data_IF_769701275910
#
_entry.id   IF_769701275910
#
_cell.length_a   1.000
_cell.length_b   1.000
_cell.length_c   1.000
_cell.angle_alpha   90.00
_cell.angle_beta   90.00
_cell.angle_gamma   90.00
#
_symmetry.space_group_name_H-M   'P 1'
#
loop_
_entity.id
_entity.type
_entity.pdbx_description
1 polymer ?
#
# COMPACT_ATOMS: atom_id res chain seq x y z
N UNK A 1 -36.45 25.04 -2.81
CA UNK A 1 -35.18 26.31 -2.23
C UNK A 1 -34.99 25.87 -0.90
N UNK A 2 -33.75 24.82 -0.38
CA UNK A 2 -33.15 24.93 0.95
C UNK A 2 -31.52 24.28 0.49
N UNK A 3 -30.32 25.08 -0.14
CA UNK A 3 -29.26 24.48 0.30
C UNK A 3 -28.62 25.18 1.72
N UNK A 4 -28.76 23.68 2.44
CA UNK A 4 -28.18 23.83 4.06
C UNK A 4 -26.57 23.81 3.56
N UNK A 5 -26.11 25.03 3.74
CA UNK A 5 -24.84 25.46 3.82
C UNK A 5 -23.95 23.88 3.96
N UNK A 6 -23.16 23.19 3.29
CA UNK A 6 -22.16 22.60 3.39
C UNK A 6 -20.62 22.95 3.83
N UNK A 7 -21.05 23.67 5.33
CA UNK A 7 -19.80 24.40 5.89
C UNK A 7 -18.72 23.02 5.90
N UNK A 8 -17.74 23.05 4.44
CA UNK A 8 -16.82 21.89 4.76
C UNK A 8 -16.00 22.71 6.06
N UNK A 9 -15.74 21.57 6.80
CA UNK A 9 -15.49 21.30 8.45
C UNK A 9 -13.30 21.34 7.51
N UNK A 10 -12.87 22.86 6.91
CA UNK A 10 -11.53 23.10 6.80
C UNK A 10 -10.51 23.11 7.49
N UNK A 11 -10.14 21.95 8.33
CA UNK A 11 -8.75 21.62 9.22
C UNK A 11 -7.89 22.55 8.56
N UNK A 12 -7.02 23.59 9.16
CA UNK A 12 -6.25 24.00 9.02
C UNK A 12 -5.32 23.65 9.91
N UNK A 13 -4.00 23.02 9.28
CA UNK A 13 -2.41 22.70 9.82
C UNK A 13 -1.32 23.62 10.38
N UNK A 14 -0.61 23.97 11.44
CA UNK A 14 0.30 24.64 10.93
C UNK A 14 1.30 23.83 10.45
N UNK A 15 2.38 24.12 9.86
CA UNK A 15 3.87 23.09 9.95
C UNK A 15 5.25 24.25 9.64
N UNK A 16 5.72 23.82 9.92
CA UNK A 16 7.17 24.92 10.42
C UNK A 16 8.13 24.27 8.93
N UNK A 17 8.55 25.03 8.58
CA UNK A 17 9.78 25.15 7.54
C UNK A 17 10.97 24.89 7.87
N UNK A 18 11.75 23.96 8.36
CA UNK A 18 13.01 23.89 9.04
C UNK A 18 13.48 25.45 9.53
N UNK A 19 14.83 25.88 10.02
CA UNK A 19 15.45 27.15 11.34
C UNK A 19 15.04 28.37 10.76
N UNK A 20 13.75 28.33 10.42
CA UNK A 20 12.76 29.57 9.65
C UNK A 20 11.90 29.37 11.00
N UNK A 21 11.20 30.68 11.61
CA UNK A 21 10.16 30.90 12.63
C UNK A 21 8.87 31.17 11.50
N UNK A 22 9.01 30.69 10.56
CA UNK A 22 7.53 30.83 9.44
C UNK A 22 6.80 29.84 9.60
N UNK A 23 5.71 30.01 10.27
CA UNK A 23 4.54 28.88 10.51
C UNK A 23 4.13 29.26 8.58
N UNK A 24 3.66 27.86 7.88
CA UNK A 24 2.89 28.08 6.94
C UNK A 24 1.54 27.28 7.16
N UNK A 25 0.35 27.59 6.81
CA UNK A 25 -0.98 27.15 7.16
C UNK A 25 -1.09 26.82 5.73
N UNK A 26 -1.48 24.94 5.89
CA UNK A 26 -1.79 23.98 4.70
C UNK A 26 -2.99 23.21 5.04
N UNK A 27 -3.82 23.03 4.45
CA UNK A 27 -5.18 22.11 4.69
C UNK A 27 -4.60 20.64 4.72
N UNK A 28 -5.52 19.61 5.14
CA UNK A 28 -5.50 18.80 5.68
C UNK A 28 -4.61 17.72 4.01
N UNK A 29 -4.86 17.93 3.12
CA UNK A 29 -4.62 17.35 1.67
C UNK A 29 -3.30 17.62 1.46
N UNK A 30 -2.89 18.97 1.85
CA UNK A 30 -1.62 19.05 1.28
C UNK A 30 -0.72 18.52 2.53
N UNK A 31 -0.98 18.47 4.04
CA UNK A 31 -0.12 18.24 4.98
C UNK A 31 0.01 16.56 3.95
N UNK A 32 -1.05 16.00 4.16
CA UNK A 32 -0.91 14.05 3.93
C UNK A 32 -0.12 14.34 2.50
N UNK A 33 -0.35 14.80 1.60
CA UNK A 33 0.95 15.08 0.12
C UNK A 33 1.82 15.36 0.87
N UNK A 34 2.24 16.00 1.70
CA UNK A 34 3.57 16.70 1.77
C UNK A 34 4.75 15.38 2.87
N UNK A 35 3.72 14.59 3.23
CA UNK A 35 3.97 13.55 4.36
C UNK A 35 4.29 12.47 3.47
N UNK A 36 3.49 12.09 2.38
CA UNK A 36 3.93 10.86 1.65
C UNK A 36 4.65 11.24 1.25
N UNK A 37 5.13 12.40 0.13
CA UNK A 37 6.56 12.92 -0.42
C UNK A 37 8.00 12.24 0.32
N UNK A 38 7.55 13.32 1.94
CA UNK A 38 8.27 13.05 2.79
C UNK A 38 8.83 11.40 2.73
N UNK A 39 8.15 10.35 3.01
CA UNK A 39 8.08 9.34 3.31
C UNK A 39 8.43 8.61 2.14
N UNK A 40 8.13 8.82 0.95
CA UNK A 40 8.79 8.16 -0.19
C UNK A 40 10.10 8.95 -0.68
N UNK A 41 10.62 9.89 -0.54
CA UNK A 41 12.08 10.35 -0.29
C UNK A 41 13.04 9.66 0.70
N UNK A 42 12.34 8.90 1.91
CA UNK A 42 13.21 7.87 2.61
C UNK A 42 13.05 6.51 1.95
N UNK A 43 12.21 6.04 1.18
CA UNK A 43 11.77 4.75 0.64
C UNK A 43 12.99 5.35 -0.49
N UNK A 44 13.09 6.35 -1.40
CA UNK A 44 14.20 6.37 -2.59
C UNK A 44 15.13 6.10 -2.14
N UNK A 45 15.77 6.61 -0.48
CA UNK A 45 17.43 6.99 -0.57
C UNK A 45 17.50 5.94 0.22
N UNK A 46 16.77 4.72 1.54
CA UNK A 46 17.57 4.50 2.57
C UNK A 46 17.52 3.06 1.89
N UNK A 47 17.18 2.62 0.95
CA UNK A 47 17.07 0.91 0.56
C UNK A 47 16.22 0.15 1.32
N UNK A 48 15.62 0.72 2.43
CA UNK A 48 15.16 0.25 3.53
C UNK A 48 13.59 0.34 4.10
N UNK A 49 12.28 0.07 3.87
CA UNK A 49 11.74 -0.26 4.83
C UNK A 49 12.00 -1.60 5.87
N UNK A 50 13.08 -1.00 6.59
CA UNK A 50 13.74 -1.93 7.88
C UNK A 50 13.10 -2.08 8.84
N UNK A 51 11.61 -1.93 8.67
CA UNK A 51 10.25 -1.63 10.04
C UNK A 51 8.99 -2.20 8.91
N UNK A 52 8.13 -3.26 9.57
CA UNK A 52 7.01 -2.99 9.20
C UNK A 52 6.05 -2.20 9.20
N UNK A 53 6.67 -1.34 10.47
CA UNK A 53 5.60 -0.45 10.74
C UNK A 53 5.91 0.99 10.20
N UNK A 54 6.45 1.11 9.39
CA UNK A 54 7.05 2.31 8.70
C UNK A 54 6.59 1.74 7.11
N UNK A 55 6.29 0.77 6.66
CA UNK A 55 6.10 0.16 5.75
C UNK A 55 3.98 -0.09 5.64
N UNK A 56 3.69 0.17 6.89
CA UNK A 56 2.09 0.32 7.34
C UNK A 56 2.10 1.83 6.60
N UNK A 57 2.64 2.35 7.88
CA UNK A 57 2.45 4.40 8.12
C UNK A 57 2.27 4.72 6.38
N UNK A 58 3.46 4.50 5.88
CA UNK A 58 3.23 4.85 4.34
C UNK A 58 2.04 4.41 3.44
N UNK A 59 1.65 3.18 3.96
CA UNK A 59 0.65 2.38 3.31
C UNK A 59 -0.56 2.54 3.56
N UNK A 60 -0.60 3.14 4.81
CA UNK A 60 -2.15 3.94 5.53
C UNK A 60 -1.90 4.97 4.67
N UNK A 61 -1.22 6.42 5.12
CA UNK A 61 -1.19 7.43 4.39
C UNK A 61 -1.36 7.03 2.51
N UNK A 62 -0.72 6.38 2.06
CA UNK A 62 -1.29 6.20 0.59
C UNK A 62 -2.49 5.44 0.20
N UNK A 63 -3.14 5.02 0.80
CA UNK A 63 -4.15 4.15 0.65
C UNK A 63 -5.62 4.12 1.52
N UNK A 64 -5.77 4.48 2.43
CA UNK A 64 -6.47 4.71 3.59
C UNK A 64 -7.78 5.37 3.08
N UNK A 65 -7.38 6.53 2.15
CA UNK A 65 -8.38 7.23 1.53
C UNK A 65 -8.68 7.30 0.39
N UNK A 66 -8.58 6.25 -0.30
CA UNK A 66 -8.43 5.96 -1.74
C UNK A 66 -10.15 5.64 -1.67
N UNK A 67 -10.65 5.60 -2.30
CA UNK A 67 -12.20 5.64 -2.47
C UNK A 67 -12.75 4.35 -3.74
N UNK A 68 -11.95 4.08 -4.19
CA UNK A 68 -11.72 2.82 -4.85
C UNK A 68 -11.29 1.64 -4.24
N UNK A 69 -11.51 0.42 -4.69
CA UNK A 69 -10.41 -0.59 -4.46
C UNK A 69 -9.45 -0.51 -5.33
N UNK A 70 -8.29 -0.88 -4.98
CA UNK A 70 -7.01 -0.40 -5.80
C UNK A 70 -5.75 -1.56 -5.32
N UNK A 71 -5.07 -2.69 -6.24
CA UNK A 71 -4.38 -3.76 -5.70
C UNK A 71 -3.41 -3.05 -6.35
N UNK A 72 -2.20 -3.57 -5.35
CA UNK A 72 -0.48 -2.99 -6.23
C UNK A 72 0.39 -3.91 -5.72
N UNK A 73 1.62 -3.79 -5.60
CA UNK A 73 2.61 -4.58 -4.97
C UNK A 73 3.64 -3.43 -4.79
N UNK A 74 4.14 -3.74 -3.26
CA UNK A 74 6.21 -3.44 -2.82
C UNK A 74 7.04 -4.28 -3.48
N UNK A 75 7.63 -3.75 -4.40
CA UNK A 75 8.72 -4.66 -4.55
C UNK A 75 10.15 -4.10 -4.07
N UNK A 76 10.97 -5.64 -3.95
CA UNK A 76 12.04 -5.99 -2.98
C UNK A 76 12.81 -6.46 -3.71
N UNK A 77 14.28 -5.82 -3.46
CA UNK A 77 15.30 -6.95 -3.41
C UNK A 77 15.54 -8.08 -2.78
N UNK A 78 16.92 -8.62 -3.10
CA UNK A 78 17.56 -9.79 -2.12
C UNK A 78 17.60 -9.63 -0.66
N UNK A 79 18.00 -8.38 -0.40
CA UNK A 79 18.56 -7.54 0.88
C UNK A 79 16.73 -7.26 1.32
N UNK A 80 15.49 -7.27 1.18
CA UNK A 80 14.50 -6.75 1.48
C UNK A 80 14.41 -5.28 1.61
N UNK A 81 15.67 -4.43 0.58
CA UNK A 81 15.35 -3.13 0.26
C UNK A 81 13.84 -3.13 -0.75
N UNK A 82 13.66 -1.65 -0.89
CA UNK A 82 12.75 -1.79 -1.24
C UNK A 82 13.08 -0.81 -2.72
N UNK A 83 12.46 -1.38 -4.01
CA UNK A 83 12.25 -1.22 -5.56
C UNK A 83 11.69 -0.12 -5.75
N UNK A 84 10.00 0.10 -5.46
CA UNK A 84 9.07 0.51 -5.83
C UNK A 84 8.26 0.13 -5.21
N UNK A 85 6.92 1.05 -5.52
CA UNK A 85 5.46 0.49 -5.33
C UNK A 85 4.62 0.80 -6.56
N UNK A 86 3.99 -0.02 -6.54
CA UNK A 86 3.25 0.18 -8.16
C UNK A 86 1.48 -0.25 -7.88
N UNK A 87 0.78 0.45 -8.18
CA UNK A 87 -0.84 -0.11 -8.36
C UNK A 87 -0.71 -0.41 -9.34
N UNK A 88 -1.39 -1.76 -9.72
CA UNK A 88 -1.57 -2.41 -10.82
C UNK A 88 -3.11 -2.44 -11.63
N UNK A 89 -4.07 -2.54 -10.17
CA UNK A 89 -5.95 -2.28 -10.61
C UNK A 89 -6.30 -1.32 -10.04
N UNK A 90 -7.33 -1.05 -10.55
CA UNK A 90 -8.46 0.19 -9.18
C UNK A 90 -9.70 -0.62 -9.79
N UNK A 91 -10.73 0.00 -9.24
CA UNK A 91 -11.71 -0.49 -9.19
C UNK A 91 -12.43 -1.45 -8.38
N UNK A 92 -13.53 -2.03 -8.46
CA UNK A 92 -14.22 -3.57 -7.86
C UNK A 92 -13.10 -4.45 -7.73
N UNK A 93 -12.02 -4.91 -6.81
CA UNK A 93 -11.15 -5.97 -6.95
C UNK A 93 -12.27 -7.31 -6.57
N UNK A 94 -13.18 -8.03 -7.54
CA UNK A 94 -14.09 -8.67 -7.84
C UNK A 94 -12.49 -9.64 -7.97
N UNK A 95 -12.58 -11.04 -7.48
CA UNK A 95 -11.35 -11.73 -7.36
C UNK A 95 -10.55 -12.16 -8.56
N UNK A 96 -11.86 -11.50 -10.13
CA UNK A 96 -11.26 -12.19 -11.54
C UNK A 96 -10.87 -10.89 -12.12
N UNK A 97 -10.54 -9.42 -11.37
CA UNK A 97 -10.23 -8.49 -12.41
C UNK A 97 -8.50 -8.18 -11.80
N UNK A 98 -7.86 -8.81 -10.83
CA UNK A 98 -6.47 -9.35 -10.64
C UNK A 98 -5.91 -10.00 -11.69
N UNK A 99 -5.10 -10.33 -12.00
CA UNK A 99 -4.23 -11.24 -13.29
C UNK A 99 -2.81 -11.58 -12.71
N UNK A 100 -3.06 -12.58 -12.80
CA UNK A 100 -1.14 -13.36 -11.84
C UNK A 100 0.20 -12.75 -13.05
N UNK A 101 -0.76 -12.96 -14.31
CA UNK A 101 0.27 -12.93 -15.20
C UNK A 101 0.96 -11.53 -15.80
N UNK A 102 0.18 -9.93 -15.06
CA UNK A 102 0.86 -8.77 -14.83
C UNK A 102 1.53 -8.54 -14.02
N UNK A 103 1.08 -9.80 -12.36
CA UNK A 103 1.65 -9.22 -11.54
C UNK A 103 2.94 -9.75 -11.93
N UNK A 104 3.40 -11.02 -12.34
CA UNK A 104 4.49 -11.87 -12.79
C UNK A 104 5.45 -11.15 -13.42
N UNK A 105 5.07 -10.17 -14.41
CA UNK A 105 5.45 -9.48 -15.60
C UNK A 105 6.09 -8.22 -15.19
N UNK A 106 5.74 -7.92 -13.83
CA UNK A 106 6.08 -6.89 -13.19
C UNK A 106 7.08 -6.94 -12.45
N UNK A 107 6.69 -8.00 -11.46
CA UNK A 107 7.74 -8.18 -10.95
C UNK A 107 9.39 -8.32 -11.28
N UNK A 108 9.04 -8.87 -12.45
CA UNK A 108 10.17 -9.33 -13.62
C UNK A 108 10.98 -7.80 -14.03
N UNK A 109 10.11 -7.05 -14.77
CA UNK A 109 10.25 -5.79 -15.02
C UNK A 109 11.36 -4.70 -14.43
N UNK A 110 10.89 -5.29 -12.58
CA UNK A 110 11.33 -4.26 -11.34
C UNK A 110 12.56 -4.84 -10.71
N UNK A 111 12.64 -6.15 -11.42
CA UNK A 111 13.91 -7.56 -10.71
C UNK A 111 13.79 -7.24 -9.48
N UNK A 112 12.58 -7.57 -8.72
CA UNK A 112 11.86 -7.64 -7.57
C UNK A 112 12.56 -9.11 -7.00
N UNK A 113 12.89 -9.48 -6.34
CA UNK A 113 13.52 -10.85 -5.81
C UNK A 113 12.12 -11.14 -4.62
N UNK A 114 11.72 -10.17 -4.16
CA UNK A 114 10.43 -10.11 -2.93
C UNK A 114 9.47 -9.25 -3.60
N UNK A 115 8.01 -9.90 -3.08
CA UNK A 115 7.16 -8.52 -3.19
C UNK A 115 6.47 -8.92 -1.98
N UNK A 116 5.99 -7.59 -2.04
CA UNK A 116 4.33 -7.74 -0.74
C UNK A 116 3.01 -6.76 -1.32
N UNK A 117 2.10 -7.45 -1.55
CA UNK A 117 1.02 -7.57 -2.05
C UNK A 117 0.36 -6.35 -1.10
N UNK A 118 -0.29 -5.12 -1.74
CA UNK A 118 -1.44 -4.24 -0.96
C UNK A 118 -2.62 -4.15 -1.70
N UNK A 119 -3.27 -4.54 -1.31
CA UNK A 119 -4.92 -3.62 -1.44
C UNK A 119 -5.49 -2.66 -0.25
N UNK A 120 -6.78 -1.66 -0.85
CA UNK A 120 -7.69 -1.16 0.03
C UNK A 120 -9.15 -1.94 0.34
N UNK A 121 -9.98 -1.76 1.44
CA UNK A 121 -10.95 -1.54 1.66
C UNK A 121 -11.43 -0.52 1.80
N UNK A 122 -11.99 0.04 1.13
CA UNK A 122 -12.56 1.46 1.02
C UNK A 122 -14.24 1.64 2.14
N UNK A 123 -14.77 -0.08 2.41
CA UNK A 123 -15.48 0.02 2.95
C UNK A 123 -15.79 0.33 4.76
N UNK A 124 -14.05 0.18 4.58
CA UNK A 124 -13.22 0.53 6.30
C UNK A 124 -12.76 -0.87 7.05
N UNK A 125 -13.46 -1.66 6.49
CA UNK A 125 -13.13 -3.46 7.62
C UNK A 125 -11.83 -4.00 7.11
N UNK A 126 -10.83 -4.49 7.54
CA UNK A 126 -9.75 -4.58 7.14
C UNK A 126 -9.71 -6.35 7.16
N UNK A 127 -10.61 -6.89 7.73
CA UNK A 127 -10.84 -8.68 7.34
C UNK A 127 -10.77 -8.89 6.09
N UNK A 128 -9.93 -10.26 5.77
CA UNK A 128 -9.75 -10.42 4.52
C UNK A 128 -10.36 -11.45 4.25
N UNK A 129 -11.69 -11.40 3.07
CA UNK A 129 -12.33 -11.82 2.53
C UNK A 129 -11.80 -13.38 1.86
N UNK A 130 -13.02 -14.60 1.98
CA UNK A 130 -12.28 -15.80 0.46
C UNK A 130 -11.99 -15.11 -0.27
N UNK A 131 -12.63 -14.02 -1.12
CA UNK A 131 -11.38 -13.81 -2.17
C UNK A 131 -10.43 -13.09 -2.38
N UNK A 132 -9.41 -13.13 -1.40
CA UNK A 132 -8.81 -12.20 -1.09
C UNK A 132 -7.69 -13.42 -0.69
N UNK A 133 -8.03 -14.44 -0.17
CA UNK A 133 -7.36 -15.86 0.71
C UNK A 133 -6.68 -16.31 -1.01
N UNK A 134 -8.09 -16.48 -1.75
CA UNK A 134 -7.50 -17.10 -3.18
C UNK A 134 -6.68 -16.42 -4.51
N UNK A 135 -6.98 -15.29 -3.92
CA UNK A 135 -6.50 -14.04 -5.23
C UNK A 135 -4.41 -14.53 -4.93
N UNK A 136 -4.47 -14.57 -3.27
CA UNK A 136 -3.21 -14.84 -2.75
C UNK A 136 -2.59 -15.54 -3.00
N UNK A 137 -3.27 -16.66 -2.63
CA UNK A 137 -2.76 -18.46 -3.07
C UNK A 137 -2.54 -18.27 -4.53
N UNK A 138 -3.31 -18.09 -5.63
CA UNK A 138 -3.04 -17.76 -7.06
C UNK A 138 -1.72 -17.26 -7.13
N UNK A 139 -1.39 -15.97 -6.96
CA UNK A 139 -0.40 -15.01 -7.00
C UNK A 139 0.96 -16.00 -6.51
N UNK A 140 0.65 -16.03 -5.34
CA UNK A 140 2.18 -17.13 -5.32
C UNK A 140 2.05 -17.95 -5.50
N UNK A 141 1.87 -18.81 -6.31
CA UNK A 141 2.02 -19.99 -6.91
C UNK A 141 2.59 -19.13 -8.38
N UNK A 142 1.78 -18.47 -8.81
CA UNK A 142 2.43 -17.95 -10.01
C UNK A 142 4.05 -17.15 -9.77
N UNK A 143 4.32 -16.33 -8.79
CA UNK A 143 5.18 -15.56 -9.00
C UNK A 143 6.80 -17.12 -8.45
N UNK A 144 6.16 -17.76 -7.56
CA UNK A 144 7.38 -19.11 -7.00
C UNK A 144 8.07 -19.63 -8.39
N UNK A 145 6.97 -19.46 -9.46
CA UNK A 145 7.56 -20.17 -10.94
C UNK A 145 8.71 -19.70 -11.59
N UNK A 146 8.79 -18.39 -10.82
CA UNK A 146 10.49 -17.49 -11.24
C UNK A 146 10.66 -16.99 -10.29
N UNK A 147 11.00 -17.83 -8.85
CA UNK A 147 11.55 -17.84 -7.58
C UNK A 147 11.49 -16.44 -7.22
N UNK A 148 10.32 -15.49 -7.40
CA UNK A 148 10.15 -14.40 -6.38
C UNK A 148 8.77 -14.42 -5.16
N UNK A 149 9.39 -14.67 -4.18
CA UNK A 149 8.77 -14.52 -2.63
C UNK A 149 8.04 -13.35 -2.57
N UNK A 150 6.39 -14.09 -2.60
CA UNK A 150 5.22 -13.19 -1.56
C UNK A 150 5.51 -13.40 0.02
N UNK A 151 6.22 -11.66 0.44
CA UNK A 151 6.21 -11.86 1.97
C UNK A 151 4.97 -11.51 2.81
N UNK A 152 4.46 -10.93 2.64
CA UNK A 152 2.80 -10.81 2.58
C UNK A 152 2.09 -10.17 2.20
N UNK A 153 0.71 -10.48 2.24
CA UNK A 153 -0.57 -9.09 2.10
C UNK A 153 -1.14 -8.75 2.41
N UNK A 154 -1.00 -7.12 2.89
CA UNK A 154 -1.40 -6.19 3.38
C UNK A 154 -2.65 -5.41 3.02
N UNK A 155 -3.94 -5.61 3.51
CA UNK A 155 -4.95 -5.09 3.35
C UNK A 155 -4.96 -3.68 4.21
N UNK A 156 -5.21 -2.52 3.62
CA UNK A 156 -5.27 -1.32 3.93
C UNK A 156 -6.56 -0.78 4.39
N UNK A 157 -7.30 -0.53 5.80
CA UNK A 157 -8.69 -0.56 5.53
C UNK A 157 -9.21 0.68 6.55
N UNK A 158 -9.53 2.21 6.11
CA UNK A 158 -9.49 2.79 6.96
C UNK A 158 -7.80 3.52 7.80
N UNK A 159 -7.73 3.92 9.34
CA UNK A 159 -6.36 4.05 9.73
C UNK A 159 -5.93 2.34 10.36
N UNK A 160 -6.10 1.30 9.95
CA UNK A 160 -5.87 0.11 9.92
C UNK A 160 -5.18 -0.41 9.08
N UNK A 161 -4.29 -1.62 9.34
CA UNK A 161 -3.44 -2.57 8.55
C UNK A 161 -3.37 -4.16 8.86
N UNK A 162 -4.26 -4.93 8.08
CA UNK A 162 -4.06 -6.26 8.24
C UNK A 162 -2.85 -6.79 7.39
N UNK A 163 -2.28 -7.91 8.07
CA UNK A 163 -1.21 -8.49 7.58
C UNK A 163 -1.53 -10.21 7.45
N UNK A 164 -1.56 -10.61 6.40
CA UNK A 164 -1.44 -12.17 6.00
C UNK A 164 -0.63 -12.65 6.40
N UNK A 165 0.82 -12.16 6.56
CA UNK A 165 1.99 -13.25 7.26
C UNK A 165 1.56 -13.13 8.99
N UNK A 166 1.07 -12.04 9.30
CA UNK A 166 0.83 -12.08 10.82
C UNK A 166 -0.32 -12.99 11.42
N UNK A 167 -1.35 -13.47 10.33
CA UNK A 167 -2.54 -14.51 10.49
C UNK A 167 -2.19 -15.89 10.12
N UNK A 168 -0.70 -15.71 9.55
CA UNK A 168 -0.48 -17.37 8.92
C UNK A 168 -1.43 -17.65 7.58
N UNK A 169 -1.94 -16.36 6.80
CA UNK A 169 -2.64 -16.79 5.75
C UNK A 169 -1.85 -16.86 4.47
N UNK A 170 -0.08 -16.36 4.22
CA UNK A 170 0.77 -16.57 2.99
C UNK A 170 0.85 -18.17 3.55
N UNK A 171 0.04 -18.69 1.80
CA UNK A 171 0.43 -20.32 1.79
C UNK A 171 2.19 -20.27 2.02
N UNK A 172 2.35 -21.34 2.85
CA UNK A 172 3.85 -22.19 2.31
C UNK A 172 4.35 -22.47 1.35
N UNK A 173 5.53 -21.81 0.84
CA UNK A 173 6.03 -22.53 -0.41
C UNK A 173 6.35 -24.05 -0.03
N UNK A 174 5.73 -24.85 -0.85
CA UNK A 174 6.27 -26.51 -0.97
C UNK A 174 8.10 -26.08 -1.08
N UNK A 175 8.81 -25.75 -0.37
CA UNK A 175 10.35 -25.78 -0.07
C UNK A 175 10.55 -26.50 1.10
#
# INVERSE_FOLDING_TARGET
MNKKDDVNNCRAYAVRAGDADTLRLMNEDDVLTTARSIMESRFQRSHYLTSPDVTRQYLTLSLANEPREVFGLVFLDSGHGVLGLEILFQGTIDGAAVYPREVVKRALDANAAAVILVHNHPSGNPEPSRADQLLTERICKALETVEIRVLDHLIVAGSGVVSFAERGLIPLGTG
#
